data_IF_014379588457
#
_entry.id   IF_014379588457
#
_cell.length_a   1.000
_cell.length_b   1.000
_cell.length_c   1.000
_cell.angle_alpha   90.00
_cell.angle_beta   90.00
_cell.angle_gamma   90.00
#
_symmetry.space_group_name_H-M   'P 1'
#
loop_
_entity.id
_entity.type
_entity.pdbx_description
1 polymer ?
#
# COMPACT_ATOMS: atom_id res chain seq x y z
N UNK A 1 -29.17 68.19 40.65
CA UNK A 1 -29.06 69.35 39.93
C UNK A 1 -29.40 68.55 38.57
N UNK A 2 -31.46 68.35 38.42
CA UNK A 2 -31.65 67.55 36.96
C UNK A 2 -30.94 66.49 35.84
N UNK A 3 -31.68 65.55 35.60
CA UNK A 3 -33.35 65.10 35.81
C UNK A 3 -33.04 64.11 34.37
N UNK A 4 -33.42 62.28 35.10
CA UNK A 4 -34.34 61.72 34.15
C UNK A 4 -34.19 61.56 32.83
N UNK A 5 -34.03 60.17 32.78
CA UNK A 5 -35.07 59.19 31.26
C UNK A 5 -34.60 58.41 31.32
N UNK A 6 -35.76 57.29 31.58
CA UNK A 6 -35.85 55.72 31.87
C UNK A 6 -36.18 55.63 30.14
N UNK A 7 -36.20 55.07 29.17
CA UNK A 7 -37.30 53.54 28.58
C UNK A 7 -36.48 52.40 28.57
N UNK A 8 -36.30 51.44 29.34
CA UNK A 8 -37.70 50.09 28.39
C UNK A 8 -37.39 49.53 27.57
N UNK A 9 -36.84 47.91 28.60
CA UNK A 9 -36.38 46.75 27.08
C UNK A 9 -37.65 46.86 25.97
N UNK A 10 -36.90 46.62 25.38
CA UNK A 10 -38.42 46.01 24.13
C UNK A 10 -37.03 45.09 23.05
N UNK A 11 -37.27 44.31 23.01
CA UNK A 11 -37.39 42.92 21.79
C UNK A 11 -36.19 43.41 20.57
N UNK A 12 -35.24 42.79 20.56
CA UNK A 12 -34.63 41.40 19.48
C UNK A 12 -35.14 41.12 18.72
N UNK A 13 -35.16 41.42 17.57
CA UNK A 13 -35.88 40.37 16.97
C UNK A 13 -35.43 38.89 16.44
N UNK A 14 -35.89 37.66 16.88
CA UNK A 14 -35.28 36.48 17.03
C UNK A 14 -35.71 36.83 15.71
N UNK A 15 -34.67 36.23 14.74
CA UNK A 15 -34.64 35.50 13.34
C UNK A 15 -33.10 35.40 12.08
N UNK A 16 -32.28 35.31 13.08
CA UNK A 16 -30.66 35.13 12.45
C UNK A 16 -29.73 34.14 13.02
N UNK A 17 -30.16 33.16 13.04
CA UNK A 17 -29.43 31.41 13.28
C UNK A 17 -30.35 30.39 11.92
N UNK A 18 -29.66 31.22 10.85
CA UNK A 18 -28.94 30.12 9.56
C UNK A 18 -28.23 29.62 10.57
N UNK A 19 -28.52 27.88 10.66
CA UNK A 19 -27.85 27.15 10.67
C UNK A 19 -26.98 26.74 9.95
N UNK A 20 -25.59 27.20 10.21
CA UNK A 20 -24.63 27.05 8.73
C UNK A 20 -24.23 25.38 8.83
N UNK A 21 -25.16 24.26 8.30
CA UNK A 21 -24.43 22.90 8.29
C UNK A 21 -23.59 22.77 7.66
N UNK A 22 -22.24 23.35 8.72
CA UNK A 22 -20.98 22.67 8.31
C UNK A 22 -21.01 21.20 7.75
N UNK A 23 -20.82 21.10 6.83
CA UNK A 23 -21.32 19.75 5.76
C UNK A 23 -20.08 18.57 6.49
N UNK A 24 -21.16 17.78 7.55
CA UNK A 24 -19.97 16.63 7.98
C UNK A 24 -19.56 15.71 7.69
N UNK A 25 -18.25 15.17 8.71
CA UNK A 25 -17.51 14.54 7.40
C UNK A 25 -17.77 13.55 7.58
N UNK A 26 -18.40 12.19 6.34
CA UNK A 26 -18.58 11.20 6.11
C UNK A 26 -17.44 10.01 5.64
N UNK A 27 -17.34 9.45 6.80
CA UNK A 27 -16.00 8.40 6.42
C UNK A 27 -16.43 7.59 5.06
N UNK A 28 -15.33 7.16 4.06
CA UNK A 28 -15.22 6.39 2.74
C UNK A 28 -15.98 4.84 3.19
N UNK A 29 -16.81 4.40 3.00
CA UNK A 29 -17.16 3.01 2.98
C UNK A 29 -16.17 2.07 2.21
N UNK A 30 -15.43 1.25 2.93
CA UNK A 30 -14.30 0.37 1.96
C UNK A 30 -15.02 -0.96 2.67
N UNK A 31 -14.96 -2.41 1.42
CA UNK A 31 -14.95 -3.52 1.51
C UNK A 31 -13.21 -3.70 1.26
N UNK A 32 -13.40 -4.98 1.83
CA UNK A 32 -11.52 -5.83 1.84
C UNK A 32 -12.29 -7.28 1.18
N UNK A 33 -11.76 -7.52 0.04
CA UNK A 33 -11.22 -8.54 -0.64
C UNK A 33 -10.06 -9.84 -0.59
N UNK A 34 -10.12 -10.66 -0.09
CA UNK A 34 -9.19 -11.45 0.68
C UNK A 34 -8.60 -11.23 1.77
N UNK A 35 -9.08 -11.97 2.97
CA UNK A 35 -8.33 -11.91 3.97
C UNK A 35 -7.14 -13.04 4.43
N UNK A 36 -5.94 -12.81 3.72
CA UNK A 36 -4.58 -13.03 3.86
C UNK A 36 -3.95 -12.23 4.54
N UNK A 37 -3.16 -12.24 4.75
CA UNK A 37 -1.84 -11.67 5.46
C UNK A 37 -1.90 -9.48 5.11
N UNK A 38 -1.84 -9.71 4.06
CA UNK A 38 -2.59 -8.34 3.27
C UNK A 38 -3.82 -7.89 4.02
N UNK A 39 -4.62 -8.82 3.25
CA UNK A 39 -6.13 -8.18 3.31
C UNK A 39 -6.85 -8.48 5.04
N UNK A 40 -5.84 -9.03 6.03
CA UNK A 40 -6.42 -8.73 7.23
C UNK A 40 -5.91 -7.35 7.78
N UNK A 41 -4.28 -7.00 6.95
CA UNK A 41 -3.66 -5.92 7.46
C UNK A 41 -4.28 -4.23 7.21
N UNK A 42 -4.85 -4.63 6.08
CA UNK A 42 -5.87 -3.70 5.22
C UNK A 42 -7.08 -3.43 6.38
N UNK A 43 -7.97 -4.06 6.93
CA UNK A 43 -9.08 -4.61 7.39
C UNK A 43 -8.95 -4.13 9.00
N UNK A 44 -7.53 -4.54 9.59
CA UNK A 44 -7.48 -3.73 10.93
C UNK A 44 -6.91 -2.02 10.84
N UNK A 45 -6.11 -1.61 9.47
CA UNK A 45 -5.65 -0.41 9.49
C UNK A 45 -7.25 0.39 8.91
N UNK A 46 -8.01 -0.08 8.50
CA UNK A 46 -8.58 0.86 8.08
C UNK A 46 -9.92 1.09 8.96
N UNK A 47 -10.12 -0.28 10.06
CA UNK A 47 -10.71 0.17 11.30
C UNK A 47 -10.29 1.63 11.93
N UNK A 48 -9.13 1.33 12.27
CA UNK A 48 -8.17 2.52 13.00
C UNK A 48 -8.28 4.09 12.36
N UNK A 49 -9.19 3.99 11.33
CA UNK A 49 -8.94 5.28 10.44
C UNK A 49 -9.85 6.13 10.85
N UNK A 50 -10.26 7.27 10.72
CA UNK A 50 -11.42 7.87 10.95
C UNK A 50 -12.20 8.37 9.75
N UNK A 51 -11.27 8.57 8.60
CA UNK A 51 -11.68 8.84 7.27
C UNK A 51 -12.12 7.37 6.57
N UNK A 52 -12.11 6.54 7.03
CA UNK A 52 -12.32 5.35 6.43
C UNK A 52 -13.51 4.23 7.38
N UNK A 53 -14.56 3.80 6.78
CA UNK A 53 -15.81 2.49 7.93
C UNK A 53 -15.31 1.38 6.94
N UNK A 54 -15.07 0.61 7.63
CA UNK A 54 -15.11 -1.30 7.16
C UNK A 54 -16.46 -1.33 6.92
N UNK A 55 -16.59 -1.50 5.64
CA UNK A 55 -18.29 -1.80 5.73
C UNK A 55 -18.29 -3.18 4.80
N UNK A 56 -17.56 -4.06 4.83
CA UNK A 56 -17.73 -5.40 4.63
C UNK A 56 -16.43 -6.08 4.00
N UNK A 57 -16.35 -7.50 4.07
CA UNK A 57 -15.75 -8.33 3.82
C UNK A 57 -15.56 -9.44 2.99
N UNK A 58 -14.65 -9.83 2.13
CA UNK A 58 -15.44 -10.89 1.60
C UNK A 58 -14.18 -11.92 1.29
N UNK A 59 -14.48 -13.34 1.58
CA UNK A 59 -13.21 -14.68 1.82
C UNK A 59 -14.31 -15.39 1.08
N UNK A 60 -13.42 -16.39 0.28
CA UNK A 60 -13.99 -17.05 -0.70
C UNK A 60 -14.06 -18.52 0.20
N UNK A 61 -13.41 -18.47 1.33
CA UNK A 61 -12.96 -19.83 2.58
C UNK A 61 -13.87 -19.32 4.39
N UNK A 62 -14.89 -19.80 4.26
CA UNK A 62 -15.06 -19.43 5.82
C UNK A 62 -14.20 -19.94 6.46
N UNK A 63 -13.16 -20.50 6.89
CA UNK A 63 -11.88 -20.55 7.53
C UNK A 63 -11.12 -19.14 7.87
N UNK A 64 -11.18 -18.81 6.70
CA UNK A 64 -10.53 -17.40 6.74
C UNK A 64 -11.20 -15.86 7.34
N UNK A 65 -12.76 -16.21 7.61
CA UNK A 65 -13.80 -15.41 7.95
C UNK A 65 -13.15 -15.60 9.32
N UNK A 66 -13.42 -16.98 10.12
CA UNK A 66 -13.95 -17.69 11.84
C UNK A 66 -12.29 -16.88 11.97
N UNK A 67 -11.09 -17.25 11.57
CA UNK A 67 -9.71 -16.01 11.98
C UNK A 67 -9.87 -14.84 12.07
N UNK A 68 -10.64 -14.15 11.43
CA UNK A 68 -10.78 -12.53 11.86
C UNK A 68 -11.83 -11.71 12.33
N UNK A 69 -13.08 -12.53 12.64
CA UNK A 69 -13.95 -12.71 13.65
C UNK A 69 -13.85 -12.51 14.60
N UNK A 70 -12.74 -12.87 15.11
CA UNK A 70 -12.37 -12.70 16.81
C UNK A 70 -11.62 -11.11 16.99
N UNK A 71 -11.39 -10.56 16.15
CA UNK A 71 -10.94 -9.48 15.85
C UNK A 71 -11.50 -8.62 15.31
N UNK A 72 -12.56 -8.69 14.22
CA UNK A 72 -13.34 -7.94 13.53
C UNK A 72 -14.82 -8.41 13.68
N UNK A 73 -15.51 -8.62 14.98
CA UNK A 73 -16.75 -8.84 15.30
C UNK A 73 -17.97 -8.74 14.73
N UNK A 74 -17.81 -7.06 14.26
CA UNK A 74 -19.17 -6.21 13.94
C UNK A 74 -19.39 -5.36 12.20
N UNK A 75 -18.34 -6.09 11.48
CA UNK A 75 -18.34 -6.09 10.34
C UNK A 75 -18.97 -7.17 9.37
N UNK A 76 -19.65 -7.11 7.99
CA UNK A 76 -20.57 -7.89 7.89
C UNK A 76 -19.87 -8.68 6.57
N UNK A 77 -20.35 -9.96 6.47
CA UNK A 77 -19.44 -10.99 5.60
C UNK A 77 -19.90 -12.11 4.63
N UNK A 78 -19.05 -11.84 3.75
CA UNK A 78 -19.71 -12.79 2.66
C UNK A 78 -18.49 -13.52 1.91
N UNK A 79 -18.71 -14.78 1.29
CA UNK A 79 -18.17 -16.02 0.81
C UNK A 79 -17.82 -15.64 -0.94
N UNK A 80 -18.62 -14.83 -1.19
CA UNK A 80 -19.05 -14.25 -2.62
C UNK A 80 -18.90 -12.94 -2.95
N UNK A 81 -18.13 -12.33 -3.71
CA UNK A 81 -18.40 -10.84 -4.04
C UNK A 81 -19.25 -10.20 -4.78
N UNK A 82 -20.03 -10.97 -5.97
CA UNK A 82 -21.49 -10.89 -5.86
C UNK A 82 -22.60 -10.56 -5.26
N UNK A 83 -22.69 -11.38 -4.26
CA UNK A 83 -23.45 -11.29 -2.93
C UNK A 83 -23.14 -9.91 -1.93
N UNK A 84 -21.57 -9.77 -1.72
CA UNK A 84 -21.37 -8.43 -1.09
C UNK A 84 -21.38 -7.33 -2.06
N UNK A 85 -21.74 -7.35 -3.43
CA UNK A 85 -21.75 -5.94 -4.05
C UNK A 85 -23.54 -5.64 -3.90
N UNK A 86 -24.15 -6.47 -4.00
CA UNK A 86 -25.76 -6.65 -3.45
C UNK A 86 -26.08 -6.45 -2.52
N UNK A 87 -25.77 -6.80 -1.02
CA UNK A 87 -25.67 -6.65 0.29
C UNK A 87 -25.20 -5.32 0.99
N UNK A 88 -23.94 -4.87 0.49
CA UNK A 88 -22.69 -4.27 1.29
C UNK A 88 -23.17 -3.02 0.45
N UNK A 89 -22.83 -1.61 1.53
CA UNK A 89 -22.98 -0.19 1.03
C UNK A 89 -21.65 -0.03 0.55
N UNK A 90 -20.93 -0.63 0.67
CA UNK A 90 -18.64 -0.50 0.28
C UNK A 90 -19.43 0.37 -1.36
N UNK A 91 -18.47 1.36 -0.90
CA UNK A 91 -18.44 2.68 -2.07
C UNK A 91 -17.01 2.18 -3.14
N UNK A 92 -15.98 1.61 -2.14
CA UNK A 92 -14.86 1.37 -2.52
C UNK A 92 -14.48 -0.12 -2.20
N UNK A 93 -13.26 -0.49 -3.03
CA UNK A 93 -12.85 -1.75 -2.33
C UNK A 93 -11.33 -2.16 -2.20
N UNK A 94 -10.87 -2.69 -1.20
CA UNK A 94 -9.71 -3.37 -1.13
C UNK A 94 -9.35 -4.69 -1.60
N UNK A 95 -8.29 -4.95 -3.01
CA UNK A 95 -8.51 -6.31 -3.26
C UNK A 95 -6.94 -6.67 -2.77
N UNK A 96 -7.00 -7.98 -1.98
CA UNK A 96 -5.62 -8.40 -1.51
C UNK A 96 -6.30 -9.90 -1.20
N UNK A 97 -6.42 -10.63 -2.37
CA UNK A 97 -6.82 -11.93 -2.72
C UNK A 97 -5.62 -12.20 -3.27
N UNK A 98 -5.38 -13.65 -3.79
CA UNK A 98 -4.56 -14.28 -4.39
C UNK A 98 -4.19 -13.62 -6.01
N UNK A 99 -2.93 -13.19 -6.22
CA UNK A 99 -2.49 -12.18 -7.44
C UNK A 99 -2.78 -13.32 -8.23
N UNK A 100 -3.66 -14.73 -8.52
CA UNK A 100 -4.12 -15.18 -10.01
C UNK A 100 -5.84 -14.70 -9.98
N UNK A 101 -6.24 -13.92 -9.21
CA UNK A 101 -8.03 -13.68 -9.02
C UNK A 101 -7.91 -12.08 -8.89
N UNK A 102 -6.84 -11.38 -8.66
CA UNK A 102 -6.23 -9.62 -8.86
C UNK A 102 -7.05 -9.61 -10.47
N UNK A 103 -6.94 -9.72 -11.38
CA UNK A 103 -7.37 -8.89 -12.33
C UNK A 103 -9.26 -9.35 -12.42
N UNK A 104 -9.62 -10.49 -12.28
CA UNK A 104 -10.98 -10.80 -12.69
C UNK A 104 -11.90 -10.06 -11.43
N UNK A 105 -11.26 -10.45 -10.31
CA UNK A 105 -12.09 -9.41 -8.94
C UNK A 105 -12.25 -7.81 -9.53
N UNK A 106 -10.89 -7.48 -9.45
CA UNK A 106 -10.73 -6.00 -9.81
C UNK A 106 -11.96 -5.64 -11.15
N UNK A 107 -11.76 -6.47 -12.10
CA UNK A 107 -12.70 -6.30 -13.19
C UNK A 107 -14.19 -6.43 -12.90
N UNK A 108 -14.87 -6.76 -12.05
CA UNK A 108 -16.19 -7.10 -11.59
C UNK A 108 -16.41 -5.87 -10.59
N UNK A 109 -15.36 -5.56 -9.70
CA UNK A 109 -15.72 -4.17 -9.24
C UNK A 109 -15.83 -3.13 -9.73
N UNK A 110 -14.73 -2.77 -11.09
CA UNK A 110 -15.14 -1.48 -11.64
C UNK A 110 -16.00 -1.49 -12.51
N UNK A 111 -16.65 -2.88 -13.61
CA UNK A 111 -17.79 -2.79 -14.03
C UNK A 111 -19.38 -2.36 -13.14
N UNK A 112 -19.23 -2.83 -11.58
CA UNK A 112 -20.00 -2.51 -10.85
C UNK A 112 -19.90 -0.92 -10.37
N UNK A 113 -19.38 -0.36 -11.04
CA UNK A 113 -18.91 1.19 -10.66
C UNK A 113 -18.56 1.71 -9.28
N UNK A 114 -17.63 0.78 -8.62
CA UNK A 114 -16.84 0.82 -7.61
C UNK A 114 -15.78 1.44 -7.59
N UNK A 115 -14.97 1.98 -6.73
CA UNK A 115 -13.07 2.78 -7.05
C UNK A 115 -12.68 1.18 -6.15
N UNK A 116 -11.46 0.90 -6.81
CA UNK A 116 -10.73 0.04 -6.44
C UNK A 116 -9.09 0.23 -5.85
N UNK A 117 -8.73 -0.22 -4.71
CA UNK A 117 -7.23 -0.49 -4.85
C UNK A 117 -6.95 -2.15 -4.90
N UNK A 118 -5.98 -2.26 -5.61
CA UNK A 118 -5.79 -3.04 -6.32
C UNK A 118 -4.07 -3.91 -5.81
N UNK A 119 -4.11 -4.59 -4.66
CA UNK A 119 -2.78 -4.93 -3.91
C UNK A 119 -1.59 -5.31 -5.46
N UNK A 120 -0.46 -5.56 -5.14
CA UNK A 120 0.51 -5.77 -5.85
C UNK A 120 0.59 -7.11 -5.74
N UNK A 121 1.47 -8.14 -7.25
CA UNK A 121 1.11 -7.89 -8.66
C UNK A 121 -0.12 -7.47 -9.04
N UNK A 122 -0.71 -6.41 -9.52
CA UNK A 122 -1.60 -6.67 -10.79
C UNK A 122 -1.96 -8.12 -11.27
N UNK A 123 -1.48 -8.80 -12.04
CA UNK A 123 -1.17 -10.00 -12.74
C UNK A 123 0.53 -10.91 -13.01
N UNK A 124 0.49 -11.91 -13.46
CA UNK A 124 1.62 -12.16 -13.84
C UNK A 124 1.69 -12.66 -15.15
N UNK A 125 0.60 -11.88 -15.93
CA UNK A 125 0.64 -11.84 -17.57
C UNK A 125 0.21 -10.40 -17.58
N UNK A 126 1.01 -9.80 -18.87
CA UNK A 126 1.02 -8.55 -19.08
C UNK A 126 -0.58 -8.35 -19.50
N UNK A 127 -1.24 -9.10 -20.47
CA UNK A 127 -2.15 -8.83 -21.70
C UNK A 127 -3.45 -8.71 -20.01
N UNK A 128 -3.34 -9.64 -19.59
CA UNK A 128 -4.36 -9.74 -18.22
C UNK A 128 -4.26 -8.24 -17.43
N UNK A 129 -3.26 -7.68 -17.33
CA UNK A 129 -3.07 -6.83 -16.37
C UNK A 129 -4.08 -5.28 -17.66
N UNK A 130 -3.52 -5.57 -19.06
CA UNK A 130 -3.84 -4.68 -19.76
C UNK A 130 -5.05 -4.32 -19.86
N UNK A 131 -5.85 -5.82 -19.51
CA UNK A 131 -7.35 -6.10 -20.06
C UNK A 131 -7.96 -5.08 -18.81
N UNK A 132 -7.53 -4.74 -17.89
CA UNK A 132 -7.99 -3.93 -17.26
C UNK A 132 -8.44 -2.12 -17.45
N UNK A 133 -7.64 -1.75 -18.48
CA UNK A 133 -7.50 -0.33 -19.14
C UNK A 133 -8.39 -0.10 -19.60
N UNK A 134 -9.58 -0.43 -20.20
CA UNK A 134 -10.71 -0.05 -21.09
C UNK A 134 -11.85 0.24 -19.51
N UNK A 135 -11.30 -0.14 -18.30
CA UNK A 135 -12.31 0.48 -17.46
C UNK A 135 -11.85 0.77 -16.42
N UNK A 136 -10.60 1.43 -16.69
CA UNK A 136 -10.06 2.66 -15.87
C UNK A 136 -10.72 4.28 -16.66
N UNK A 137 -10.68 5.21 -15.53
CA UNK A 137 -11.30 6.20 -15.95
C UNK A 137 -10.21 7.00 -16.55
N UNK A 138 -10.47 7.95 -16.82
CA UNK A 138 -9.13 8.63 -17.70
C UNK A 138 -8.47 9.58 -16.69
N UNK A 139 -9.02 9.70 -15.82
CA UNK A 139 -8.52 10.56 -14.36
C UNK A 139 -7.59 9.60 -13.49
N UNK A 140 -7.92 8.32 -13.59
CA UNK A 140 -7.45 7.30 -12.56
C UNK A 140 -7.88 7.14 -11.59
N UNK A 141 -9.55 8.12 -11.40
CA UNK A 141 -10.11 8.13 -10.09
C UNK A 141 -10.89 6.93 -9.60
N UNK A 142 -10.75 5.76 -10.39
CA UNK A 142 -11.58 4.60 -9.63
C UNK A 142 -10.41 3.32 -9.60
N UNK A 143 -9.45 3.41 -9.79
CA UNK A 143 -8.29 2.63 -9.86
C UNK A 143 -7.25 2.91 -9.13
N UNK A 144 -6.66 2.42 -8.54
CA UNK A 144 -5.05 2.66 -7.65
C UNK A 144 -4.33 1.43 -7.21
N UNK A 145 -3.30 1.47 -7.57
CA UNK A 145 -2.66 0.18 -6.94
C UNK A 145 -1.82 0.32 -5.97
N UNK A 146 -1.61 -0.91 -5.03
CA UNK A 146 -0.89 -0.81 -3.42
C UNK A 146 0.15 -0.83 -3.75
N UNK A 147 1.05 0.00 -3.96
CA UNK A 147 2.26 0.26 -3.84
C UNK A 147 2.50 1.09 -2.78
N UNK A 148 2.42 0.32 -1.43
CA UNK A 148 2.56 0.91 0.05
C UNK A 148 3.57 1.57 0.46
N UNK A 149 5.06 1.19 -0.57
CA UNK A 149 6.16 2.02 -0.32
C UNK A 149 6.36 3.48 -1.06
N UNK A 150 5.43 3.64 -1.66
CA UNK A 150 5.09 5.42 -2.21
C UNK A 150 4.71 6.11 -1.01
N UNK A 151 4.12 5.63 -0.06
CA UNK A 151 3.62 5.82 1.24
C UNK A 151 4.29 6.54 2.43
N UNK A 152 5.12 5.33 2.55
CA UNK A 152 6.39 5.24 3.01
C UNK A 152 7.43 6.58 3.38
N UNK A 153 7.32 7.07 4.91
CA UNK A 153 7.67 8.91 5.06
C UNK A 153 8.99 8.93 4.70
N UNK A 154 10.26 7.87 4.77
CA UNK A 154 11.29 8.07 4.47
C UNK A 154 11.53 8.07 2.86
N UNK A 155 10.47 7.58 2.02
CA UNK A 155 10.63 7.78 0.60
C UNK A 155 9.75 9.05 0.08
N UNK A 156 8.42 9.25 0.56
CA UNK A 156 8.35 10.74 0.56
C UNK A 156 9.41 11.85 0.83
N UNK A 157 10.09 12.14 1.89
CA UNK A 157 11.35 12.97 2.14
C UNK A 157 12.18 12.65 0.92
N UNK A 158 12.82 11.36 0.28
CA UNK A 158 13.38 11.31 -0.57
C UNK A 158 12.72 11.98 -1.93
N UNK A 159 11.48 11.55 -2.35
CA UNK A 159 10.96 12.33 -3.84
C UNK A 159 11.24 13.90 -3.53
N UNK A 160 10.90 14.49 -2.22
CA UNK A 160 11.31 16.32 -2.61
C UNK A 160 12.93 16.56 -2.33
N UNK A 161 13.46 15.14 -1.63
CA UNK A 161 15.05 16.01 -2.13
C UNK A 161 15.43 15.74 -3.78
N UNK A 162 14.88 14.52 -4.44
CA UNK A 162 15.32 14.41 -5.88
C UNK A 162 14.40 15.51 -6.24
N UNK A 163 13.02 16.32 -6.34
CA UNK A 163 12.47 16.69 -6.18
C UNK A 163 13.25 18.49 -6.37
N UNK A 164 13.74 18.80 -5.25
CA UNK A 164 14.74 20.22 -4.98
C UNK A 164 15.73 19.81 -5.93
N UNK A 165 16.80 18.65 -5.92
CA UNK A 165 17.86 18.35 -6.31
C UNK A 165 18.26 18.41 -7.63
N UNK A 166 16.94 18.00 -8.24
CA UNK A 166 16.97 17.40 -9.71
C UNK A 166 17.29 16.19 -10.06
N UNK A 167 18.13 16.14 -11.61
CA UNK A 167 18.33 14.85 -12.01
C UNK A 167 19.37 13.87 -11.11
N UNK A 168 18.64 12.72 -11.64
CA UNK A 168 19.71 11.00 -11.02
C UNK A 168 20.10 10.85 -11.54
N UNK A 169 21.37 10.33 -11.41
CA UNK A 169 22.54 9.44 -12.09
C UNK A 169 22.34 8.36 -11.71
N UNK A 170 22.22 7.72 -10.63
CA UNK A 170 22.23 6.41 -10.35
C UNK A 170 21.27 5.92 -9.05
N UNK A 171 20.71 4.62 -9.23
CA UNK A 171 19.61 4.34 -8.42
C UNK A 171 20.42 2.85 -8.08
N UNK A 172 20.26 2.22 -7.09
CA UNK A 172 20.83 1.14 -6.78
C UNK A 172 19.80 0.38 -5.24
N UNK A 173 19.12 -0.50 -5.48
CA UNK A 173 17.81 -1.31 -4.95
C UNK A 173 18.85 -2.69 -4.37
N UNK A 174 18.26 -2.67 -2.78
CA UNK A 174 18.52 -4.19 -2.67
C UNK A 174 17.39 -4.39 -1.48
N UNK A 175 16.37 -5.48 -1.98
CA UNK A 175 15.93 -6.51 -0.62
C UNK A 175 15.99 -7.79 -0.79
N UNK A 176 16.48 -8.08 -0.05
CA UNK A 176 17.28 -9.41 0.46
C UNK A 176 15.82 -10.34 1.42
N UNK A 177 15.50 -10.95 1.68
CA UNK A 177 14.81 -11.92 2.34
C UNK A 177 15.01 -13.10 2.82
N UNK A 178 14.42 -14.14 3.94
CA UNK A 178 15.13 -15.40 4.25
C UNK A 178 14.84 -16.39 3.33
N UNK A 179 16.22 -16.92 3.30
CA UNK A 179 16.06 -18.01 2.50
C UNK A 179 14.95 -19.45 2.71
N UNK A 180 14.51 -19.45 3.52
CA UNK A 180 12.81 -20.15 3.91
C UNK A 180 12.09 -19.88 2.88
N UNK A 181 11.73 -18.23 2.12
CA UNK A 181 10.89 -18.57 1.24
C UNK A 181 10.77 -19.26 0.38
N UNK A 182 12.09 -19.84 -0.31
CA UNK A 182 11.86 -20.95 -1.38
C UNK A 182 11.15 -22.00 -1.21
N UNK A 183 11.41 -22.29 0.50
CA UNK A 183 10.44 -23.47 0.33
C UNK A 183 9.24 -23.34 0.98
N UNK A 184 8.61 -22.20 1.59
CA UNK A 184 7.35 -22.09 1.81
C UNK A 184 6.19 -21.40 0.93
N UNK A 185 6.89 -20.93 -0.12
CA UNK A 185 6.21 -20.67 -1.24
C UNK A 185 7.27 -21.04 -2.36
N UNK A 186 7.23 -22.37 -3.26
CA UNK A 186 7.42 -22.88 -4.17
C UNK A 186 7.02 -22.06 -5.35
N UNK A 187 7.81 -22.19 -6.75
CA UNK A 187 7.60 -21.19 -7.72
C UNK A 187 7.27 -20.02 -7.75
N UNK A 188 7.90 -19.21 -6.57
CA UNK A 188 7.59 -17.98 -6.65
C UNK A 188 9.04 -17.03 -6.99
N UNK A 189 9.19 -15.58 -7.31
CA UNK A 189 9.90 -15.38 -7.88
C UNK A 189 10.68 -13.80 -7.10
N UNK A 190 12.02 -14.00 -6.67
CA UNK A 190 12.16 -12.54 -5.87
C UNK A 190 11.81 -11.48 -6.97
N UNK A 191 12.19 -11.23 -8.08
CA UNK A 191 11.86 -10.41 -8.67
C UNK A 191 10.57 -10.15 -9.02
N UNK A 192 9.53 -10.96 -8.94
CA UNK A 192 7.79 -10.66 -9.22
C UNK A 192 7.42 -9.76 -7.68
N UNK A 193 7.93 -10.90 -6.65
CA UNK A 193 7.31 -10.97 -5.20
C UNK A 193 7.62 -9.60 -4.30
N UNK A 194 9.11 -9.25 -4.83
CA UNK A 194 9.89 -8.42 -4.16
C UNK A 194 10.42 -7.05 -4.78
N UNK A 195 10.96 -7.33 -5.79
CA UNK A 195 11.34 -6.28 -6.92
C UNK A 195 10.52 -5.52 -6.86
N UNK A 196 9.30 -6.17 -7.58
CA UNK A 196 8.37 -4.84 -8.05
C UNK A 196 8.33 -3.55 -6.96
N UNK A 197 8.54 -3.50 -5.67
CA UNK A 197 8.41 -2.97 -4.86
C UNK A 197 9.63 -1.43 -5.36
N UNK A 198 10.72 -1.93 -5.70
CA UNK A 198 11.68 -1.25 -6.08
C UNK A 198 11.77 -0.49 -7.07
N UNK A 199 11.16 -1.46 -8.55
CA UNK A 199 11.16 -1.03 -9.69
C UNK A 199 9.87 -0.16 -9.97
N UNK A 200 8.23 0.02 -8.66
CA UNK A 200 8.31 0.77 -9.06
C UNK A 200 8.51 2.31 -8.55
N UNK A 201 9.45 2.06 -7.17
CA UNK A 201 9.86 3.31 -6.56
C UNK A 201 11.04 3.92 -7.39
N UNK A 202 11.42 3.46 -8.06
CA UNK A 202 12.48 4.02 -9.57
C UNK A 202 11.87 4.80 -10.18
N UNK A 203 10.56 4.02 -11.02
CA UNK A 203 10.09 4.49 -11.67
C UNK A 203 9.03 5.93 -11.39
N UNK A 204 8.74 6.27 -9.98
CA UNK A 204 7.98 7.05 -9.69
C UNK A 204 9.53 8.41 -9.39
N UNK A 205 10.65 7.63 -9.21
CA UNK A 205 11.37 8.93 -8.54
C UNK A 205 12.36 9.51 -10.31
N UNK A 206 11.79 8.46 -11.38
CA UNK A 206 11.86 9.12 -12.38
C UNK A 206 11.17 9.83 -13.50
N UNK A 207 9.92 10.21 -12.67
CA UNK A 207 8.78 10.89 -13.21
C UNK A 207 8.28 10.04 -14.03
N UNK A 208 8.28 8.66 -13.74
CA UNK A 208 7.41 7.26 -14.44
C UNK A 208 7.62 7.63 -16.13
N UNK A 209 9.04 7.70 -16.64
CA UNK A 209 9.51 7.90 -17.55
C UNK A 209 10.09 6.67 -18.13
N UNK A 210 9.63 5.99 -19.42
CA UNK A 210 9.73 4.77 -19.59
C UNK A 210 11.14 4.52 -20.20
N UNK A 211 11.66 3.26 -19.07
CA UNK A 211 13.37 2.66 -19.63
C UNK A 211 13.37 2.16 -20.80
N UNK A 212 14.65 2.50 -21.63
CA UNK A 212 14.73 2.23 -22.77
C UNK A 212 15.44 0.98 -22.88
N UNK A 213 16.07 -0.18 -21.56
CA UNK A 213 16.55 -0.99 -21.72
C UNK A 213 15.87 -1.60 -20.31
N UNK A 214 15.78 -2.68 -20.31
CA UNK A 214 15.88 -3.71 -19.06
C UNK A 214 16.55 -5.30 -19.17
N UNK A 215 17.54 -5.71 -17.82
CA UNK A 215 18.31 -6.79 -18.31
C UNK A 215 17.99 -7.19 -16.79
N UNK A 216 17.60 -8.95 -16.82
CA UNK A 216 18.15 -9.81 -15.57
C UNK A 216 18.93 -10.82 -15.82
N UNK A 217 19.57 -11.10 -14.71
CA UNK A 217 20.20 -12.32 -14.45
C UNK A 217 19.29 -13.04 -13.28
N UNK A 218 19.27 -13.99 -13.37
CA UNK A 218 19.01 -15.54 -12.37
C UNK A 218 20.05 -15.94 -11.95
N UNK A 219 19.91 -16.69 -10.48
CA UNK A 219 20.43 -17.15 -9.51
C UNK A 219 19.34 -18.86 -9.60
N UNK A 220 19.54 -20.37 -9.76
CA UNK A 220 18.61 -21.17 -9.49
C UNK A 220 19.41 -21.91 -8.47
N UNK A 221 18.64 -22.45 -7.79
CA UNK A 221 19.05 -23.39 -6.46
C UNK A 221 19.02 -24.88 -7.09
N UNK A 222 19.15 -25.57 -6.68
CA UNK A 222 20.18 -26.91 -6.80
C UNK A 222 18.56 -27.96 -7.38
N UNK A 223 17.38 -27.62 -6.24
CA UNK A 223 15.96 -27.81 -6.89
C UNK A 223 15.43 -27.12 -8.29
N UNK A 224 16.12 -26.10 -8.85
CA UNK A 224 15.54 -25.60 -10.28
C UNK A 224 14.68 -24.60 -9.67
N UNK A 225 14.88 -23.64 -8.52
CA UNK A 225 14.03 -22.63 -7.92
C UNK A 225 14.80 -21.70 -8.22
N UNK A 226 14.25 -20.04 -8.27
CA UNK A 226 14.42 -18.70 -8.22
C UNK A 226 14.90 -18.39 -7.33
N UNK A 227 15.82 -18.33 -6.29
CA UNK A 227 16.69 -17.58 -5.36
C UNK A 227 17.40 -16.04 -5.34
N UNK A 228 17.47 -16.00 -6.70
CA UNK A 228 18.24 -14.11 -7.01
C UNK A 228 18.06 -13.92 -8.03
N UNK A 229 17.88 -12.30 -8.10
CA UNK A 229 16.92 -11.98 -9.38
C UNK A 229 18.22 -10.56 -9.15
N UNK A 230 18.71 -10.30 -10.25
CA UNK A 230 19.90 -8.76 -10.37
C UNK A 230 19.45 -8.27 -11.34
N UNK A 231 18.73 -6.97 -11.32
CA UNK A 231 18.20 -6.28 -12.77
C UNK A 231 18.78 -4.89 -13.22
N UNK A 232 18.89 -4.68 -14.78
CA UNK A 232 19.23 -3.43 -14.56
C UNK A 232 17.73 -2.53 -15.30
N UNK A 233 17.78 -1.04 -15.21
CA UNK A 233 17.05 -0.24 -15.83
C UNK A 233 17.64 0.52 -16.35
N UNK A 234 17.84 0.90 -17.84
CA UNK A 234 18.79 2.67 -17.99
C UNK A 234 17.50 3.12 -18.78
N UNK A 235 17.64 4.82 -18.77
CA UNK A 235 16.82 5.54 -19.67
C UNK A 235 17.77 6.09 -20.41
N UNK A 236 17.15 6.79 -21.76
CA UNK A 236 17.46 7.51 -22.44
C UNK A 236 18.22 8.64 -22.07
N UNK A 237 19.67 8.76 -22.51
CA UNK A 237 20.60 10.18 -21.84
C UNK A 237 20.96 10.26 -19.84
N UNK A 238 20.76 9.10 -19.82
CA UNK A 238 21.85 8.87 -18.19
C UNK A 238 21.71 8.33 -17.26
N UNK A 239 20.66 7.86 -16.54
CA UNK A 239 20.14 6.92 -15.22
C UNK A 239 19.91 5.65 -15.67
N UNK A 240 21.28 5.24 -14.79
CA UNK A 240 21.30 3.45 -14.50
C UNK A 240 19.98 3.15 -12.94
N UNK A 241 19.48 2.29 -13.45
CA UNK A 241 19.04 1.52 -12.08
C UNK A 241 19.38 0.32 -11.83
N UNK A 242 19.93 -0.27 -10.65
CA UNK A 242 20.71 -1.39 -10.34
C UNK A 242 19.88 -2.25 -9.33
N UNK A 243 18.81 -3.44 -9.40
CA UNK A 243 17.96 -4.22 -8.43
C UNK A 243 18.81 -5.43 -7.63
N UNK A 244 18.90 -5.68 -6.69
CA UNK A 244 19.31 -7.02 -6.62
C UNK A 244 17.92 -7.54 -4.99
N UNK A 245 17.49 -8.68 -5.90
CA UNK A 245 16.37 -9.16 -4.63
C UNK A 245 16.79 -10.35 -4.66
N UNK A 246 16.42 -11.24 -3.31
CA UNK A 246 16.91 -12.53 -3.24
C UNK A 246 15.73 -12.90 -1.63
N UNK A 247 16.32 -14.57 -1.58
CA UNK A 247 15.64 -15.26 -0.89
C UNK A 247 16.93 -15.93 -0.62
N UNK A 248 18.23 -15.14 0.07
CA UNK A 248 18.90 -15.67 0.71
C UNK A 248 19.94 -15.11 2.14
N UNK A 249 18.99 -14.66 3.02
CA UNK A 249 19.26 -14.42 3.82
C UNK A 249 18.97 -15.36 5.23
N UNK A 250 20.28 -15.69 6.06
CA UNK A 250 20.39 -16.64 6.46
C UNK A 250 18.92 -16.49 8.08
N UNK A 251 19.22 -17.32 9.26
CA UNK A 251 17.78 -17.39 10.28
C UNK A 251 18.48 -16.17 11.38
N UNK A 252 20.09 -15.41 11.19
CA UNK A 252 20.14 -14.98 11.74
C UNK A 252 20.34 -14.03 11.57
N UNK A 253 19.62 -13.16 10.24
CA UNK A 253 19.29 -11.68 10.24
C UNK A 253 18.10 -11.88 10.36
N UNK A 254 17.45 -10.16 10.81
CA UNK A 254 16.53 -9.97 10.96
C UNK A 254 14.96 -10.76 10.02
N UNK A 255 13.81 -10.91 10.69
CA UNK A 255 13.14 -12.20 10.30
C UNK A 255 12.38 -12.07 8.73
N UNK A 256 12.53 -11.01 8.23
CA UNK A 256 12.19 -9.83 7.14
C UNK A 256 13.36 -9.31 6.49
N UNK A 257 14.31 -9.80 6.48
CA UNK A 257 15.35 -10.04 5.93
C UNK A 257 16.10 -8.46 6.01
N UNK A 258 16.07 -7.55 4.66
CA UNK A 258 16.76 -6.22 5.02
C UNK A 258 16.12 -5.67 3.34
N UNK A 259 16.26 -4.03 3.30
CA UNK A 259 15.78 -3.04 2.47
C UNK A 259 16.56 -2.11 1.70
N UNK A 260 17.59 -1.96 0.99
CA UNK A 260 18.24 -0.33 1.02
C UNK A 260 17.87 0.02 -0.31
N UNK A 261 17.60 1.22 -0.54
CA UNK A 261 17.74 2.35 -1.50
C UNK A 261 18.71 3.38 -1.53
N UNK A 262 19.74 3.58 -2.34
CA UNK A 262 20.59 4.63 -2.80
C UNK A 262 19.87 5.43 -4.04
N UNK A 263 20.42 6.92 -3.77
CA UNK A 263 20.57 7.66 -4.93
C UNK A 263 21.32 8.45 -5.37
N UNK A 264 21.82 8.24 -6.57
CA UNK A 264 23.08 9.65 -6.59
C UNK A 264 22.57 10.68 -7.58
N UNK A 265 22.73 11.86 -7.09
CA UNK A 265 22.66 13.03 -8.33
C UNK A 265 24.11 13.92 -8.63
N UNK A 266 23.81 15.08 -9.19
CA UNK A 266 25.00 15.41 -9.11
C UNK A 266 25.74 16.58 -7.85
N UNK A 267 26.75 15.50 -7.21
CA UNK A 267 27.05 16.53 -5.94
C UNK A 267 26.20 15.93 -4.88
N UNK A 268 25.29 15.21 -5.25
CA UNK A 268 24.65 14.42 -3.82
C UNK A 268 24.04 13.46 -3.70
N UNK A 269 24.20 12.72 -2.86
CA UNK A 269 23.22 11.12 -2.67
C UNK A 269 22.30 11.34 -1.06
N UNK A 270 21.25 10.00 -1.39
CA UNK A 270 20.61 9.83 -0.20
C UNK A 270 20.07 8.00 -0.40
N UNK A 271 20.30 8.06 0.80
CA UNK A 271 20.09 6.29 1.46
C UNK A 271 18.68 5.97 2.49
N UNK A 272 17.99 5.06 2.10
CA UNK A 272 17.41 4.68 2.67
C UNK A 272 17.27 3.32 3.07
N UNK A 273 16.76 3.06 4.38
CA UNK A 273 17.24 1.61 4.96
C UNK A 273 15.09 1.41 5.81
N UNK A 274 14.54 1.22 4.86
CA UNK A 274 13.16 1.44 5.33
C UNK A 274 12.89 -0.22 6.01
N UNK A 275 13.79 -0.91 6.20
CA UNK A 275 14.05 -2.12 6.57
C UNK A 275 15.06 -3.00 6.96
N UNK A 276 15.46 -3.87 8.40
CA UNK A 276 14.71 -3.39 9.68
C UNK A 276 14.51 -1.91 9.80
N UNK A 277 13.90 -1.23 10.72
CA UNK A 277 13.35 -0.02 11.53
C UNK A 277 14.33 0.27 12.45
N UNK A 278 14.82 1.23 12.61
CA UNK A 278 16.09 1.27 13.50
C UNK A 278 15.61 0.94 15.34
N UNK A 279 14.52 0.19 15.45
CA UNK A 279 14.63 -0.68 16.68
C UNK A 279 14.56 -2.05 16.81
N UNK A 280 15.95 -2.31 17.50
CA UNK A 280 15.98 -3.33 18.05
C UNK A 280 15.98 -3.75 19.58
N UNK A 281 15.34 -4.73 19.60
CA UNK A 281 14.99 -5.46 21.10
C UNK A 281 15.61 -6.48 21.32
N UNK A 282 17.07 -6.67 22.63
CA UNK A 282 17.28 -8.22 22.47
C UNK A 282 16.80 -8.58 23.96
N UNK A 283 16.77 -10.00 23.94
CA UNK A 283 16.08 -11.43 25.00
C UNK A 283 17.29 -12.29 24.76
N UNK A 284 17.07 -13.52 24.84
CA UNK A 284 17.03 -15.09 24.16
C UNK A 284 17.31 -14.80 22.77
N UNK A 285 16.75 -13.90 21.94
CA UNK A 285 16.63 -13.55 20.62
C UNK A 285 16.88 -11.95 20.39
N UNK A 286 17.27 -11.52 19.29
CA UNK A 286 17.36 -10.36 18.56
C UNK A 286 15.41 -10.22 18.24
N UNK A 287 14.74 -9.41 18.37
CA UNK A 287 13.49 -8.96 17.27
C UNK A 287 13.33 -7.60 16.96
N UNK A 288 12.91 -7.28 16.03
CA UNK A 288 12.67 -6.03 15.38
C UNK A 288 11.21 -5.74 15.42
N UNK A 289 10.55 -4.99 16.39
CA UNK A 289 9.14 -5.36 16.71
C UNK A 289 8.92 -4.06 15.70
N UNK A 290 9.20 -3.34 15.02
CA UNK A 290 8.74 -2.68 13.50
C UNK A 290 9.55 -3.12 12.24
N UNK A 291 9.12 -4.00 11.74
CA UNK A 291 10.11 -4.37 10.85
C UNK A 291 9.73 -3.77 9.20
N UNK A 292 8.30 -3.15 9.89
CA UNK A 292 8.10 -1.92 8.55
C UNK A 292 6.88 -0.82 9.25
N UNK A 293 6.62 0.27 8.83
CA UNK A 293 5.81 1.27 8.96
C UNK A 293 4.82 1.01 9.22
N UNK A 294 4.57 -0.08 9.31
CA UNK A 294 3.04 -0.26 9.72
C UNK A 294 2.14 -0.76 10.59
N UNK A 295 1.36 0.34 11.78
CA UNK A 295 1.14 -0.33 12.58
C UNK A 295 -0.65 -0.22 12.43
N UNK A 296 -1.66 -1.03 13.17
CA UNK A 296 -2.40 -1.28 13.40
C UNK A 296 -3.33 -1.29 14.73
N UNK A 297 -2.92 -0.93 15.52
CA UNK A 297 -2.90 -0.90 17.19
C UNK A 297 -4.34 -0.11 17.61
N UNK A 298 -4.35 -0.58 19.13
CA UNK A 298 -5.92 0.14 19.40
C UNK A 298 -5.64 1.53 20.06
N UNK A 299 -4.17 2.14 19.50
CA UNK A 299 -4.01 3.63 19.44
C UNK A 299 -4.38 4.46 18.37
N UNK A 300 -4.73 3.63 17.06
CA UNK A 300 -5.67 3.92 15.82
C UNK A 300 -4.51 3.56 14.77
N UNK A 301 -4.42 3.15 13.46
CA UNK A 301 -3.66 3.25 12.30
C UNK A 301 -2.29 4.30 12.19
N UNK A 302 -1.40 3.86 11.87
CA UNK A 302 -0.45 4.85 11.31
C UNK A 302 0.63 4.08 10.47
N UNK A 303 1.60 5.36 9.45
CA UNK A 303 2.47 4.79 8.81
C UNK A 303 1.72 4.73 7.39
N UNK A 304 2.99 3.98 6.31
CA UNK A 304 2.51 3.95 4.98
C UNK A 304 1.20 3.09 4.54
N UNK A 305 0.99 2.20 5.36
CA UNK A 305 -0.32 1.54 4.57
C UNK A 305 -1.65 2.30 5.59
N UNK A 306 -1.53 3.15 6.47
CA UNK A 306 -2.43 3.98 6.72
C UNK A 306 -2.39 5.15 5.64
N UNK A 307 -1.61 5.94 5.60
CA UNK A 307 -1.27 6.84 4.37
C UNK A 307 -1.62 6.34 2.76
N UNK A 308 -1.43 5.38 2.82
CA UNK A 308 -2.00 4.53 1.63
C UNK A 308 -3.60 4.94 1.44
N UNK A 309 -4.49 4.50 2.48
CA UNK A 309 -5.69 4.15 2.68
C UNK A 309 -6.63 5.82 3.16
N UNK A 310 -5.77 6.56 3.32
CA UNK A 310 -6.26 7.73 3.59
C UNK A 310 -6.58 8.41 2.02
#
# INVERSE_FOLDING_TARGET
MHAESLMSADRLPKDCMSENKVGGFEPVRIGVVGLGRFGRLHSLTLRGLAEARLSGLVARRPESWDAIRHEIPDVPGWTSLDQALEESDAEAWVVACSTASHVSVTRRLLEAGKTVLLEKPVSDNLQQAESLEPLVRSDSSNLMMGHILLFNSEFQQLQEEVRRRGRLSYIDCVRHRPASIVKQFPGENPLHAAMIHDLYSAQVLMDRAEPSHFSTQYHFTADNEIDLAVSQLSWTNGPIASFSASYLTPSGMPPRGFDRMEVFGDGWAARLNPNPRPIEVWDARAEWPLALEIRTGHFGATGMLAEELR
#
